data_IF_714733357393
#
_entry.id   IF_714733357393
#
_cell.length_a   1.000
_cell.length_b   1.000
_cell.length_c   1.000
_cell.angle_alpha   90.00
_cell.angle_beta   90.00
_cell.angle_gamma   90.00
#
_symmetry.space_group_name_H-M   'P 1'
#
loop_
_entity.id
_entity.type
_entity.pdbx_description
1 polymer ?
#
# COMPACT_ATOMS: atom_id res chain seq x y z
N UNK A 1 14.02 21.96 3.67
CA UNK A 1 13.07 22.00 3.82
C UNK A 1 12.09 20.69 3.61
N UNK A 2 11.41 20.08 4.69
CA UNK A 2 11.03 18.59 4.47
C UNK A 2 9.30 18.95 3.97
N UNK A 3 8.83 18.36 2.61
CA UNK A 3 7.93 18.58 2.27
C UNK A 3 6.85 17.10 2.06
N UNK A 4 7.13 16.42 3.75
CA UNK A 4 5.81 15.73 3.50
C UNK A 4 4.46 15.76 3.01
N UNK A 5 4.16 14.97 1.75
CA UNK A 5 2.58 15.05 1.17
C UNK A 5 1.41 15.32 2.47
N UNK A 6 0.77 16.13 2.53
CA UNK A 6 -0.13 16.90 3.28
C UNK A 6 -1.30 15.40 2.98
N UNK A 7 -1.17 14.27 3.74
CA UNK A 7 -2.68 13.46 4.01
C UNK A 7 -3.10 14.25 4.12
N UNK A 8 -4.62 14.11 3.95
CA UNK A 8 -6.05 14.60 4.74
C UNK A 8 -5.76 13.73 6.04
N UNK A 9 -6.13 14.97 7.12
CA UNK A 9 -6.16 15.01 8.26
C UNK A 9 -6.85 13.52 9.00
N UNK A 10 -7.69 12.98 8.55
CA UNK A 10 -7.96 11.61 9.06
C UNK A 10 -7.22 10.37 8.37
N UNK A 11 -6.80 10.41 7.33
CA UNK A 11 -5.88 9.15 6.76
C UNK A 11 -5.04 8.66 7.47
N UNK A 12 -4.21 9.18 8.31
CA UNK A 12 -3.23 7.93 9.38
C UNK A 12 -4.46 7.24 10.35
N UNK A 13 -5.25 8.22 11.22
CA UNK A 13 -6.87 6.98 11.56
C UNK A 13 -7.33 5.80 10.45
N UNK A 14 -7.52 6.71 9.71
CA UNK A 14 -8.44 5.20 8.28
C UNK A 14 -7.24 4.22 8.13
N UNK A 15 -6.21 4.58 7.85
CA UNK A 15 -4.56 3.16 8.17
C UNK A 15 -4.65 2.41 9.33
N UNK A 16 -4.60 3.19 10.29
CA UNK A 16 -4.83 2.08 11.61
C UNK A 16 -6.20 1.35 11.71
N UNK A 17 -7.43 1.60 11.10
CA UNK A 17 -8.16 0.96 11.07
C UNK A 17 -8.36 -0.43 10.09
N UNK A 18 -7.76 0.19 8.93
CA UNK A 18 -6.97 -0.53 8.23
C UNK A 18 -5.96 -1.83 9.08
N UNK A 19 -4.86 -1.46 8.71
CA UNK A 19 -4.48 -2.05 9.79
C UNK A 19 -4.92 -3.19 10.81
N UNK A 20 -5.48 -2.62 11.26
CA UNK A 20 -5.88 -3.80 12.59
C UNK A 20 -7.45 -4.73 12.17
N UNK A 21 -7.39 -5.08 10.72
CA UNK A 21 -8.06 -5.87 10.18
C UNK A 21 -7.07 -7.17 9.50
N UNK A 22 -5.70 -6.65 9.96
CA UNK A 22 -4.77 -7.47 9.47
C UNK A 22 -4.28 -8.25 10.90
N UNK A 23 -4.08 -7.77 12.20
CA UNK A 23 -3.60 -7.60 13.38
C UNK A 23 -4.26 -9.09 13.64
N UNK A 24 -5.13 -9.50 13.31
CA UNK A 24 -5.53 -10.97 13.56
C UNK A 24 -5.10 -12.21 12.78
N UNK A 25 -3.85 -12.19 11.84
CA UNK A 25 -3.18 -13.03 11.85
C UNK A 25 -1.44 -12.79 12.20
N UNK A 26 -1.50 -13.58 12.98
CA UNK A 26 -0.14 -13.70 13.63
C UNK A 26 1.01 -13.59 12.80
N UNK A 27 1.03 -15.51 11.75
CA UNK A 27 2.09 -15.25 11.42
C UNK A 27 1.97 -14.16 9.82
N UNK A 28 1.03 -13.63 9.14
CA UNK A 28 0.76 -12.69 8.12
C UNK A 28 1.62 -11.50 9.16
N UNK A 29 1.40 -11.07 10.35
CA UNK A 29 2.12 -9.74 10.78
C UNK A 29 3.45 -10.49 11.07
N UNK A 30 4.02 -11.21 10.89
CA UNK A 30 5.38 -11.73 11.26
C UNK A 30 6.38 -11.44 10.01
N UNK A 31 6.04 -11.85 8.86
CA UNK A 31 6.16 -12.23 7.61
C UNK A 31 6.09 -10.81 7.23
N UNK A 32 5.47 -10.32 7.14
CA UNK A 32 5.52 -8.57 7.16
C UNK A 32 6.44 -7.62 7.71
N UNK A 33 6.69 -7.84 9.56
CA UNK A 33 7.71 -7.74 9.75
C UNK A 33 9.25 -7.88 9.55
N UNK A 34 9.43 -9.43 8.91
CA UNK A 34 10.59 -9.49 8.05
C UNK A 34 10.80 -8.57 6.88
N UNK A 35 10.09 -8.95 5.88
CA UNK A 35 9.95 -8.13 4.51
C UNK A 35 10.33 -6.86 4.84
N UNK A 36 9.82 -6.18 6.00
CA UNK A 36 9.75 -4.11 6.43
C UNK A 36 10.82 -4.19 7.08
N UNK A 37 11.73 -5.26 7.23
CA UNK A 37 13.36 -4.78 7.79
C UNK A 37 12.75 -4.99 9.51
N UNK A 38 11.56 -5.39 10.05
CA UNK A 38 11.38 -5.22 11.85
C UNK A 38 11.61 -6.86 11.91
N UNK A 39 12.74 -7.56 11.51
CA UNK A 39 12.76 -9.33 12.42
C UNK A 39 12.45 -9.45 13.76
N UNK A 40 11.82 -10.55 14.07
CA UNK A 40 11.91 -11.02 15.56
C UNK A 40 13.21 -10.46 16.29
N UNK A 41 13.56 -9.95 17.60
CA UNK A 41 14.54 -9.87 18.35
C UNK A 41 14.64 -11.21 19.44
N UNK A 42 15.97 -11.69 19.67
CA UNK A 42 16.27 -12.99 20.72
C UNK A 42 15.72 -11.96 21.82
N UNK A 43 14.85 -12.54 22.57
CA UNK A 43 14.22 -12.54 23.78
C UNK A 43 13.29 -11.58 24.11
N UNK A 44 12.57 -11.12 22.72
CA UNK A 44 11.54 -10.33 22.32
C UNK A 44 10.57 -10.78 23.49
N UNK A 45 9.81 -9.90 24.83
CA UNK A 45 8.81 -9.79 25.07
C UNK A 45 6.90 -10.00 24.24
N UNK A 46 6.24 -10.49 25.17
CA UNK A 46 4.92 -10.16 24.27
C UNK A 46 4.28 -8.92 23.75
N UNK A 47 5.27 -8.03 24.65
CA UNK A 47 4.15 -6.47 24.57
C UNK A 47 4.78 -6.05 23.61
N UNK A 48 6.25 -6.13 23.51
CA UNK A 48 7.49 -5.70 22.08
C UNK A 48 7.29 -6.75 20.66
N UNK A 49 6.86 -7.62 20.71
CA UNK A 49 5.86 -8.66 19.62
C UNK A 49 5.24 -8.33 19.40
N UNK A 50 3.80 -7.61 19.61
CA UNK A 50 2.82 -6.97 19.73
C UNK A 50 3.04 -5.85 18.92
N UNK A 51 3.55 -4.86 19.56
CA UNK A 51 4.42 -3.05 18.97
C UNK A 51 4.81 -3.55 17.63
N UNK A 52 5.74 -4.50 17.63
CA UNK A 52 6.50 -4.92 16.15
C UNK A 52 5.62 -4.94 15.30
N UNK A 53 4.58 -5.88 15.41
CA UNK A 53 3.63 -6.59 14.32
C UNK A 53 2.46 -5.42 14.28
N UNK A 54 2.24 -4.65 15.24
CA UNK A 54 1.48 -3.85 14.70
C UNK A 54 2.15 -2.35 13.90
N UNK A 55 3.21 -2.39 14.28
CA UNK A 55 4.04 -1.55 13.46
C UNK A 55 4.20 -1.39 12.16
N UNK A 56 4.78 -3.34 11.50
CA UNK A 56 4.73 -3.89 10.56
C UNK A 56 3.23 -3.60 9.94
N UNK A 57 2.16 -3.70 10.34
CA UNK A 57 0.94 -3.76 9.53
C UNK A 57 0.95 -2.44 9.20
N UNK A 58 1.04 -1.48 10.51
CA UNK A 58 0.74 0.14 9.51
C UNK A 58 1.74 0.31 8.25
N UNK A 59 2.95 0.09 8.71
CA UNK A 59 3.89 0.35 7.78
C UNK A 59 3.44 -0.22 6.19
N UNK A 60 3.25 -1.48 6.53
CA UNK A 60 2.53 -2.35 4.86
C UNK A 60 1.24 -1.39 4.36
N UNK A 61 0.49 -1.00 5.24
CA UNK A 61 -0.93 -0.67 4.72
C UNK A 61 -0.49 1.28 3.88
N UNK A 62 0.44 1.70 4.50
CA UNK A 62 1.08 2.95 4.29
C UNK A 62 1.81 3.00 3.17
N UNK A 63 2.45 1.83 3.03
CA UNK A 63 3.43 1.52 1.47
C UNK A 63 1.79 1.11 0.59
N UNK A 64 0.98 0.15 0.83
CA UNK A 64 0.53 -0.15 -0.37
C UNK A 64 -0.49 0.93 -0.73
N UNK A 65 -0.88 2.05 0.51
CA UNK A 65 -1.85 3.28 -0.16
C UNK A 65 -0.95 3.85 -1.16
N UNK A 66 0.37 4.33 -0.75
CA UNK A 66 1.27 5.43 -1.51
C UNK A 66 1.27 4.66 -2.98
N UNK A 67 1.55 3.19 -2.75
CA UNK A 67 1.29 2.36 -4.26
C UNK A 67 0.33 2.50 -4.89
N UNK A 68 -0.91 2.58 -4.32
CA UNK A 68 -2.03 2.72 -5.08
C UNK A 68 -3.05 3.85 -5.30
N UNK A 69 -1.85 5.18 -4.92
CA UNK A 69 -2.27 6.87 -5.18
C UNK A 69 -1.03 6.82 -6.59
N UNK A 70 -0.11 6.25 -5.88
CA UNK A 70 0.47 6.78 -7.58
C UNK A 70 0.37 5.92 -8.50
N UNK A 71 -0.18 4.61 -8.88
CA UNK A 71 -0.70 3.77 -9.60
C UNK A 71 -2.09 4.78 -10.59
N UNK A 72 -3.04 5.84 -9.25
CA UNK A 72 -3.99 6.19 -10.06
C UNK A 72 -3.37 7.46 -10.47
N UNK A 73 -2.52 8.28 -10.37
CA UNK A 73 -1.99 9.34 -10.56
C UNK A 73 -1.29 9.17 -12.02
N UNK A 74 -0.31 7.84 -11.85
CA UNK A 74 0.47 7.85 -13.18
C UNK A 74 -0.62 7.40 -14.35
N UNK A 75 -2.25 6.82 -13.74
CA UNK A 75 -2.65 6.58 -14.86
C UNK A 75 -3.41 7.83 -15.33
N UNK A 76 -3.68 8.80 -14.78
CA UNK A 76 -4.35 9.90 -14.71
C UNK A 76 -3.38 10.88 -15.79
N UNK A 77 -2.60 11.52 -14.85
CA UNK A 77 -1.62 12.15 -15.05
C UNK A 77 0.04 12.15 -16.34
N UNK A 78 0.07 10.83 -15.89
CA UNK A 78 1.84 10.12 -16.72
C UNK A 78 1.50 9.68 -18.19
N UNK A 79 0.11 9.75 -18.78
CA UNK A 79 -0.31 8.94 -20.19
C UNK A 79 0.19 7.58 -20.26
N UNK A 80 1.06 6.85 -19.44
CA UNK A 80 1.14 5.62 -19.70
C UNK A 80 0.15 5.00 -19.99
N UNK A 81 -0.55 4.61 -21.12
CA UNK A 81 -2.00 3.72 -21.67
C UNK A 81 -1.68 2.13 -20.64
N UNK A 82 -0.43 1.59 -20.68
CA UNK A 82 -0.06 0.42 -19.90
C UNK A 82 -0.33 0.18 -18.32
N UNK A 83 -0.89 1.49 -17.96
CA UNK A 83 -0.66 1.61 -15.82
C UNK A 83 -2.36 1.67 -15.88
N UNK A 84 -3.29 0.60 -15.44
CA UNK A 84 -4.48 0.63 -15.40
C UNK A 84 -4.72 1.85 -14.27
N UNK A 85 -5.88 2.23 -14.03
CA UNK A 85 -6.63 3.25 -12.80
C UNK A 85 -7.24 1.91 -11.90
N UNK A 86 -7.07 2.35 -10.27
CA UNK A 86 -7.33 1.49 -9.59
C UNK A 86 -9.30 0.57 -9.82
N UNK A 87 -10.02 1.90 -10.80
CA UNK A 87 -11.36 1.49 -11.19
C UNK A 87 -11.26 0.14 -11.89
N UNK A 88 -10.28 -0.46 -12.43
CA UNK A 88 -10.03 -1.82 -12.96
C UNK A 88 -10.50 -2.64 -12.69
N UNK A 89 -10.43 -2.91 -11.22
CA UNK A 89 -10.07 -3.70 -9.92
C UNK A 89 -11.59 -3.46 -8.89
N UNK A 90 -12.33 -2.94 -9.06
CA UNK A 90 -13.50 -2.64 -8.34
C UNK A 90 -14.32 -3.89 -8.49
N UNK A 91 -14.52 -4.83 -9.19
CA UNK A 91 -15.42 -5.59 -9.30
C UNK A 91 -14.67 -6.78 -9.41
N UNK A 92 -13.38 -7.08 -8.73
CA UNK A 92 -12.49 -8.33 -9.15
C UNK A 92 -12.96 -9.35 -8.04
N UNK A 93 -13.29 -10.59 -7.76
CA UNK A 93 -13.43 -11.23 -6.75
C UNK A 93 -12.37 -10.86 -5.86
N UNK A 94 -11.01 -11.03 -6.26
CA UNK A 94 -9.96 -11.18 -5.93
C UNK A 94 -8.24 -9.94 -6.22
N UNK A 95 -9.31 -8.25 -5.51
CA UNK A 95 -8.33 -7.71 -5.90
C UNK A 95 -7.11 -7.61 -5.82
N UNK A 96 -6.53 -8.64 -4.61
CA UNK A 96 -5.48 -8.33 -4.39
C UNK A 96 -4.24 -9.32 -5.40
N UNK A 97 -5.03 -10.60 -5.73
CA UNK A 97 -4.34 -10.62 -7.07
C UNK A 97 -4.16 -9.85 -8.01
N UNK A 98 -5.11 -9.42 -8.27
CA UNK A 98 -5.12 -8.45 -9.99
C UNK A 98 -4.27 -7.16 -9.82
N UNK A 99 -4.30 -6.47 -8.36
CA UNK A 99 -3.46 -5.29 -8.22
C UNK A 99 -2.06 -6.05 -8.25
N UNK A 100 -1.83 -7.10 -7.77
CA UNK A 100 -0.22 -7.79 -7.61
C UNK A 100 0.29 -8.19 -8.78
N UNK A 101 -0.42 -8.97 -9.80
CA UNK A 101 0.11 -8.92 -10.90
C UNK A 101 0.61 -7.71 -11.73
N UNK A 102 -0.78 -6.80 -11.93
CA UNK A 102 -0.49 -5.32 -12.47
C UNK A 102 0.90 -4.55 -12.17
N UNK A 103 1.37 -4.78 -10.86
CA UNK A 103 2.55 -4.48 -9.97
C UNK A 103 3.73 -4.40 -10.33
N UNK A 104 3.73 -6.29 -10.62
CA UNK A 104 4.70 -6.59 -11.16
C UNK A 104 5.04 -6.15 -12.81
N UNK A 105 3.76 -6.13 -13.22
CA UNK A 105 4.28 -5.86 -15.00
C UNK A 105 4.73 -4.60 -14.70
N UNK A 106 4.60 -3.36 -14.03
CA UNK A 106 4.78 -2.36 -13.93
C UNK A 106 6.19 -1.80 -13.78
N UNK A 107 7.05 -2.39 -12.29
CA UNK A 107 8.31 -2.20 -11.87
C UNK A 107 9.34 -3.38 -13.02
N UNK A 108 8.77 -4.48 -13.52
CA UNK A 108 9.53 -4.66 -14.29
C UNK A 108 9.27 -4.53 -15.70
N UNK A 109 8.17 -4.07 -16.50
CA UNK A 109 8.03 -3.57 -17.68
C UNK A 109 8.60 -1.78 -17.91
N UNK A 110 7.85 -1.40 -17.08
CA UNK A 110 7.65 0.02 -16.99
C UNK A 110 8.27 1.28 -16.41
N UNK A 111 9.78 0.75 -15.36
CA UNK A 111 11.00 1.05 -14.40
C UNK A 111 10.85 1.93 -13.66
N UNK A 112 9.17 2.08 -13.13
CA UNK A 112 8.77 3.10 -11.79
C UNK A 112 8.62 2.03 -10.85
N UNK A 113 10.24 1.28 -10.14
CA UNK A 113 10.87 0.44 -9.77
C UNK A 113 10.74 0.02 -8.24
N UNK A 114 10.92 1.61 -7.65
CA UNK A 114 10.96 1.02 -5.95
C UNK A 114 9.77 0.76 -5.30
N UNK A 115 8.32 1.70 -5.32
CA UNK A 115 7.70 1.53 -5.07
C UNK A 115 6.34 0.28 -4.96
N UNK A 116 6.29 0.09 -6.70
CA UNK A 116 5.60 -1.17 -6.87
C UNK A 116 6.10 -2.73 -6.70
N UNK A 117 7.56 -2.74 -6.60
CA UNK A 117 8.14 -4.13 -6.14
C UNK A 117 8.11 -4.54 -4.41
N UNK A 118 8.26 -3.16 -3.24
CA UNK A 118 7.39 -3.22 -2.18
C UNK A 118 6.09 -3.70 -2.19
N UNK A 119 5.22 -2.78 -2.88
CA UNK A 119 3.78 -2.82 -2.56
C UNK A 119 3.45 -4.84 -3.08
N UNK A 120 4.04 -5.07 -4.32
CA UNK A 120 3.79 -6.58 -4.49
C UNK A 120 4.34 -7.45 -3.41
N UNK A 121 5.12 -7.02 -3.14
CA UNK A 121 6.15 -8.07 -2.02
C UNK A 121 5.25 -7.85 -0.79
N UNK A 122 4.74 -6.99 -0.38
CA UNK A 122 3.32 -6.83 1.39
C UNK A 122 1.90 -7.99 0.38
N UNK A 123 1.81 -7.47 -0.90
CA UNK A 123 0.32 -8.20 -1.72
C UNK A 123 0.98 -9.56 -1.10
N UNK A 124 1.61 -10.06 -1.72
CA UNK A 124 2.36 -11.34 -1.84
C UNK A 124 2.36 -12.32 -0.33
N UNK A 125 2.29 -11.65 0.77
CA UNK A 125 2.45 -12.15 2.55
C UNK A 125 0.93 -12.30 2.67
N UNK A 126 -0.11 -11.25 1.82
CA UNK A 126 -1.17 -11.44 2.56
C UNK A 126 -1.87 -12.78 2.64
N UNK A 127 -2.71 -13.27 3.27
CA UNK A 127 -3.34 -14.77 2.81
C UNK A 127 -4.96 -14.08 2.16
N UNK A 128 -5.56 -14.52 0.88
CA UNK A 128 -6.78 -14.45 0.93
C UNK A 128 -8.00 -14.87 2.17
N UNK A 129 -8.00 -13.50 2.25
CA UNK A 129 -9.60 -14.04 3.28
C UNK A 129 -10.49 -12.38 3.10
N UNK A 130 -11.67 -12.58 3.83
CA UNK A 130 -12.98 -11.74 3.28
C UNK A 130 -12.66 -10.48 4.11
N UNK A 131 -11.28 -10.70 5.16
CA UNK A 131 -10.55 -9.13 5.71
C UNK A 131 -10.08 -8.99 5.14
N UNK A 132 -8.85 -9.05 4.28
CA UNK A 132 -7.90 -8.92 3.50
C UNK A 132 -8.47 -8.21 2.25
N UNK A 133 -9.29 -9.03 1.74
CA UNK A 133 -10.34 -8.10 0.29
C UNK A 133 -10.63 -6.99 0.97
N UNK A 134 -11.54 -6.82 1.78
CA UNK A 134 -12.09 -5.41 2.69
C UNK A 134 -11.44 -4.43 2.77
N UNK A 135 -9.93 -5.03 3.37
CA UNK A 135 -8.85 -3.88 3.99
C UNK A 135 -8.31 -3.42 2.59
N UNK A 136 -8.42 -4.45 1.11
CA UNK A 136 -7.60 -3.50 -0.02
C UNK A 136 -8.82 -2.93 -0.60
N UNK A 137 -9.95 -3.28 -0.46
CA UNK A 137 -10.95 -2.72 -1.24
C UNK A 137 -11.24 -1.04 -0.92
N UNK A 138 -10.84 -0.85 0.40
CA UNK A 138 -11.09 0.28 1.78
C UNK A 138 -9.52 1.02 1.36
N UNK A 139 -8.33 0.57 1.02
CA UNK A 139 -7.44 1.33 0.81
C UNK A 139 -7.55 1.65 -0.98
N UNK A 140 -8.01 0.92 -1.91
CA UNK A 140 -8.58 1.75 -3.06
C UNK A 140 -9.27 2.66 -3.31
N UNK A 141 -10.22 2.10 -2.40
CA UNK A 141 -11.31 3.45 -2.14
C UNK A 141 -10.93 5.44 -1.68
N UNK A 142 -9.41 4.66 -0.74
CA UNK A 142 -8.87 6.01 -0.15
C UNK A 142 -8.00 6.72 -0.97
N UNK A 143 -7.41 5.89 -1.43
CA UNK A 143 -6.23 6.40 -2.89
C UNK A 143 -6.99 7.12 -3.96
N UNK A 144 -8.29 6.64 -4.14
CA UNK A 144 -9.08 7.13 -5.25
C UNK A 144 -9.43 8.58 -4.56
N UNK A 145 -10.30 8.92 -3.42
CA UNK A 145 -10.53 9.80 -3.39
C UNK A 145 -9.35 11.18 -2.56
N UNK A 146 -8.31 10.53 -2.55
CA UNK A 146 -6.87 11.37 -2.38
C UNK A 146 -7.23 11.95 -3.62
N UNK A 147 -6.59 11.29 -4.95
CA UNK A 147 -6.23 11.16 -6.13
C UNK A 147 -7.60 12.72 -6.40
N UNK A 148 -8.70 12.24 -6.75
CA UNK A 148 -9.81 12.95 -6.59
C UNK A 148 -9.92 14.12 -5.87
N UNK A 149 -9.36 14.75 -5.02
CA UNK A 149 -9.13 16.24 -4.17
C UNK A 149 -8.35 16.83 -4.34
N UNK A 150 -7.05 16.05 -4.96
CA UNK A 150 -5.74 16.73 -5.44
C UNK A 150 -5.65 17.43 -6.64
N UNK A 151 -5.41 18.74 -6.87
CA UNK A 151 -4.77 19.32 -7.82
C UNK A 151 -2.80 19.59 -7.57
N UNK A 152 -2.82 19.75 -6.33
CA UNK A 152 -1.47 19.73 -5.96
C UNK A 152 -0.59 18.13 -5.62
N UNK A 153 -1.00 17.29 -5.83
CA UNK A 153 0.12 15.76 -5.75
C UNK A 153 0.59 15.84 -7.54
N UNK A 154 -0.17 16.63 -8.42
CA UNK A 154 0.74 16.59 -9.79
C UNK A 154 1.87 17.54 -9.76
N UNK A 155 2.43 18.19 -8.86
CA UNK A 155 3.66 19.21 -9.03
C UNK A 155 5.04 19.08 -7.83
N UNK A 156 4.56 17.67 -7.25
CA UNK A 156 5.26 17.36 -6.43
C UNK A 156 5.90 16.09 -6.83
N UNK A 157 5.44 15.31 -7.68
CA UNK A 157 5.94 13.82 -8.23
C UNK A 157 6.51 14.20 -9.06
N UNK A 158 6.83 14.76 -10.15
CA UNK A 158 7.32 15.49 -11.33
C UNK A 158 8.64 15.82 -10.68
N UNK A 159 9.01 16.27 -9.58
CA UNK A 159 10.15 16.99 -9.36
C UNK A 159 11.20 15.86 -8.48
N UNK A 160 10.17 15.09 -8.36
CA UNK A 160 11.17 13.78 -7.26
C UNK A 160 11.62 12.48 -8.12
N UNK A 161 11.26 12.23 -9.55
CA UNK A 161 11.84 11.79 -10.35
C UNK A 161 12.81 12.13 -11.31
N UNK A 162 13.50 12.62 -10.94
CA UNK A 162 14.61 13.51 -11.58
C UNK A 162 15.84 13.18 -10.56
#
# INVERSE_FOLDING_TARGET
MTLSPNLPSGFPKKIEAIASLWIGQPATCDRLSDLLGMPATRGETEEERKARRITATKVASLVLANAMIFQEQLATSGGDGRVDSLRAYDTDTDPIDGIKCHWHRIWTKINYVPIFRIGEAILQEIPISQNAISAIRWLMTEAKAICANQSALRHDLMGRIY
#
